data_IF_198371507214
#
_entry.id   IF_198371507214
#
_cell.length_a   1.000
_cell.length_b   1.000
_cell.length_c   1.000
_cell.angle_alpha   90.00
_cell.angle_beta   90.00
_cell.angle_gamma   90.00
#
_symmetry.space_group_name_H-M   'P 1'
#
loop_
_entity.id
_entity.type
_entity.pdbx_description
1 polymer ?
#
# COMPACT_ATOMS: atom_id res chain seq x y z
N UNK A 1 -39.35 -12.65 44.33
CA UNK A 1 -39.21 -14.05 44.41
C UNK A 1 -38.13 -14.28 42.90
N UNK A 2 -39.11 -13.66 42.01
CA UNK A 2 -38.41 -14.87 40.41
C UNK A 2 -37.26 -13.62 40.34
N UNK A 3 -37.17 -12.16 40.72
CA UNK A 3 -36.15 -11.30 40.23
C UNK A 3 -34.58 -12.15 41.12
N UNK A 4 -34.87 -12.69 41.59
CA UNK A 4 -33.62 -13.65 42.65
C UNK A 4 -33.13 -14.79 42.14
N UNK A 5 -34.36 -15.40 41.39
CA UNK A 5 -34.39 -16.98 40.99
C UNK A 5 -33.61 -17.05 39.47
N UNK A 6 -34.18 -15.52 38.79
CA UNK A 6 -33.56 -15.24 37.66
C UNK A 6 -31.95 -15.03 37.51
N UNK A 7 -31.22 -14.19 39.12
CA UNK A 7 -30.30 -13.63 39.08
C UNK A 7 -29.61 -15.32 39.57
N UNK A 8 -29.92 -15.68 40.22
CA UNK A 8 -29.51 -17.22 40.80
C UNK A 8 -28.86 -18.22 39.43
N UNK A 9 -30.19 -17.90 38.40
CA UNK A 9 -30.02 -18.97 37.06
C UNK A 9 -29.12 -18.11 36.32
N UNK A 10 -28.47 -17.33 35.88
CA UNK A 10 -27.53 -16.27 35.41
C UNK A 10 -26.56 -16.42 35.98
N UNK A 11 -26.29 -16.58 37.13
CA UNK A 11 -25.14 -17.58 37.87
C UNK A 11 -24.15 -18.19 37.60
N UNK A 12 -25.16 -18.81 38.00
CA UNK A 12 -25.07 -20.49 37.78
C UNK A 12 -24.93 -20.72 36.29
N UNK A 13 -25.09 -20.18 35.67
CA UNK A 13 -24.89 -20.10 33.60
C UNK A 13 -23.42 -19.45 33.85
N UNK A 14 -23.54 -18.58 34.29
CA UNK A 14 -21.93 -17.90 34.17
C UNK A 14 -20.60 -18.65 34.75
N UNK A 15 -21.03 -18.95 35.79
CA UNK A 15 -19.95 -20.33 36.37
C UNK A 15 -19.74 -21.66 35.75
N UNK A 16 -20.60 -22.18 35.32
CA UNK A 16 -20.47 -22.89 34.20
C UNK A 16 -20.14 -22.83 32.85
N UNK A 17 -19.84 -21.50 32.28
CA UNK A 17 -19.64 -21.20 31.30
C UNK A 17 -17.83 -20.46 31.36
N UNK A 18 -17.41 -20.25 32.67
CA UNK A 18 -16.02 -20.03 32.95
C UNK A 18 -15.52 -20.97 33.04
N UNK A 19 -15.83 -22.35 34.02
CA UNK A 19 -15.41 -23.27 33.96
C UNK A 19 -15.18 -24.29 32.71
N UNK A 20 -15.93 -23.99 31.88
CA UNK A 20 -16.09 -24.61 30.39
C UNK A 20 -14.66 -24.28 29.50
N UNK A 21 -14.63 -22.69 29.58
CA UNK A 21 -13.51 -21.84 28.64
C UNK A 21 -12.06 -22.25 29.94
N UNK A 22 -12.00 -22.43 30.46
CA UNK A 22 -11.07 -22.94 31.78
C UNK A 22 -10.54 -24.02 31.32
N UNK A 23 -11.23 -25.27 31.46
CA UNK A 23 -11.02 -26.24 31.03
C UNK A 23 -10.47 -26.61 29.28
N UNK A 24 -11.07 -25.81 28.47
CA UNK A 24 -10.05 -25.78 26.88
C UNK A 24 -9.00 -25.32 27.35
N UNK A 25 -8.98 -23.98 27.51
CA UNK A 25 -7.84 -23.58 27.64
C UNK A 25 -6.44 -24.02 28.45
N UNK A 26 -6.79 -24.76 29.43
CA UNK A 26 -6.06 -25.45 30.22
C UNK A 26 -5.59 -27.07 29.06
N UNK A 27 -6.35 -27.51 28.28
CA UNK A 27 -6.19 -28.97 27.33
C UNK A 27 -5.37 -27.92 25.96
N UNK A 28 -6.26 -26.73 25.86
CA UNK A 28 -4.96 -26.38 24.66
C UNK A 28 -3.72 -25.95 24.65
N UNK A 29 -2.61 -26.54 23.20
CA UNK A 29 -1.66 -25.98 23.42
C UNK A 29 -1.29 -25.21 22.03
N UNK A 30 -2.25 -24.20 21.61
CA UNK A 30 -2.01 -23.15 20.78
C UNK A 30 -3.17 -22.26 21.21
N UNK A 31 -3.43 -21.34 21.63
CA UNK A 31 -4.82 -19.96 22.10
C UNK A 31 -4.56 -19.25 20.68
N UNK A 32 -5.38 -18.82 20.09
CA UNK A 32 -5.22 -17.66 18.83
C UNK A 32 -6.42 -16.82 20.14
N UNK A 33 -5.89 -15.76 19.84
CA UNK A 33 -6.71 -14.24 20.16
C UNK A 33 -6.29 -13.01 18.87
N UNK A 34 -7.18 -11.92 19.61
CA UNK A 34 -6.99 -10.57 19.16
C UNK A 34 -6.09 -10.28 20.21
N UNK A 35 -5.39 -9.05 19.93
CA UNK A 35 -4.26 -8.16 20.74
C UNK A 35 -5.88 -7.48 22.22
N UNK A 36 -6.71 -6.93 21.59
CA UNK A 36 -7.27 -6.75 23.20
C UNK A 36 -8.11 -7.45 23.38
N UNK A 37 -8.72 -9.00 22.96
CA UNK A 37 -9.03 -10.13 23.59
C UNK A 37 -8.12 -10.95 24.39
N UNK A 38 -6.91 -10.69 24.37
CA UNK A 38 -5.74 -11.02 25.43
C UNK A 38 -6.38 -10.69 27.00
N UNK A 39 -6.15 -9.75 27.33
CA UNK A 39 -6.65 -9.30 28.18
C UNK A 39 -7.99 -9.72 29.31
N UNK A 40 -8.32 -10.63 28.51
CA UNK A 40 -9.45 -11.67 28.87
C UNK A 40 -9.32 -12.34 30.19
N UNK A 41 -10.34 -12.25 31.46
CA UNK A 41 -9.73 -13.23 32.43
C UNK A 41 -9.70 -14.61 32.67
N UNK A 42 -10.26 -14.93 31.41
CA UNK A 42 -9.88 -16.48 31.35
C UNK A 42 -8.43 -16.84 30.90
N UNK A 43 -7.76 -15.66 29.76
CA UNK A 43 -6.14 -15.82 30.24
C UNK A 43 -5.15 -15.50 30.56
N UNK A 44 -5.85 -14.91 32.39
CA UNK A 44 -5.05 -14.49 33.32
C UNK A 44 -4.65 -15.41 34.13
N UNK A 45 -4.26 -16.62 33.72
CA UNK A 45 -3.25 -17.48 34.23
C UNK A 45 -1.95 -17.35 33.53
N UNK A 46 -1.03 -16.53 33.49
CA UNK A 46 0.01 -15.78 33.26
C UNK A 46 1.03 -16.68 32.89
N UNK A 47 1.12 -17.79 33.61
CA UNK A 47 2.65 -18.54 33.10
C UNK A 47 2.43 -20.34 32.55
N UNK A 48 1.45 -19.68 31.57
CA UNK A 48 1.15 -21.28 31.11
C UNK A 48 1.93 -21.15 29.10
N UNK A 49 2.23 -19.62 28.96
CA UNK A 49 2.50 -19.67 27.62
C UNK A 49 4.21 -19.80 27.22
N UNK A 50 4.80 -20.00 27.04
CA UNK A 50 6.28 -19.95 26.31
C UNK A 50 6.72 -19.12 25.60
N UNK A 51 5.97 -19.43 24.76
CA UNK A 51 6.33 -18.65 23.56
C UNK A 51 4.77 -17.94 23.29
N UNK A 52 5.08 -16.37 22.63
CA UNK A 52 3.95 -15.24 22.32
C UNK A 52 4.17 -15.39 21.12
N UNK A 53 3.39 -15.16 20.11
CA UNK A 53 3.73 -15.07 18.67
C UNK A 53 2.62 -13.75 18.38
N UNK A 54 2.91 -12.29 17.62
CA UNK A 54 2.39 -11.30 17.64
C UNK A 54 2.56 -11.36 16.08
N UNK A 55 1.30 -11.52 15.02
CA UNK A 55 0.92 -11.36 13.35
C UNK A 55 0.82 -10.22 13.46
N UNK A 56 0.67 -9.88 12.57
CA UNK A 56 0.53 -8.22 11.70
C UNK A 56 0.80 -7.50 12.94
N UNK A 57 2.31 -7.37 13.61
CA UNK A 57 2.34 -6.46 14.78
C UNK A 57 3.14 -5.20 13.62
N UNK A 58 3.20 -5.09 12.87
CA UNK A 58 3.44 -3.84 12.30
C UNK A 58 2.34 -2.84 12.56
N UNK A 59 0.80 -2.91 12.10
CA UNK A 59 -0.54 -2.62 12.35
C UNK A 59 -1.18 -2.29 13.65
N UNK A 60 -0.14 -2.54 14.61
CA UNK A 60 -0.56 -2.85 16.08
C UNK A 60 0.44 -1.55 16.62
N UNK A 61 -0.69 -0.62 17.14
CA UNK A 61 -0.24 0.48 18.31
C UNK A 61 0.80 0.11 19.52
N UNK A 62 1.82 0.36 19.51
CA UNK A 62 2.69 -0.56 20.38
C UNK A 62 1.97 -0.82 21.34
N UNK A 63 1.20 0.13 22.48
CA UNK A 63 0.20 -0.23 23.37
C UNK A 63 -0.44 -1.62 23.56
N UNK A 64 -1.18 -1.91 22.17
CA UNK A 64 -1.70 -3.45 22.19
C UNK A 64 -1.19 -4.32 22.44
N UNK A 65 0.34 -3.99 21.71
CA UNK A 65 1.09 -5.22 21.70
C UNK A 65 1.48 -5.74 23.37
N UNK A 66 1.36 -4.85 23.90
CA UNK A 66 1.87 -5.19 25.59
C UNK A 66 0.57 -6.26 25.83
N UNK A 67 -0.52 -5.63 25.92
CA UNK A 67 -1.56 -6.70 26.49
C UNK A 67 -1.18 -8.06 26.47
N UNK A 68 -0.74 -8.87 25.22
CA UNK A 68 -0.63 -9.92 25.67
C UNK A 68 0.90 -10.18 26.00
N UNK A 69 1.93 -9.63 26.22
CA UNK A 69 3.30 -9.25 26.57
C UNK A 69 2.92 -10.30 28.27
N UNK A 70 1.37 -9.75 28.81
CA UNK A 70 1.01 -9.85 30.32
C UNK A 70 1.46 -11.23 30.47
N UNK A 71 1.50 -11.95 29.50
CA UNK A 71 1.52 -13.95 29.93
C UNK A 71 2.94 -13.95 30.45
N UNK A 72 4.42 -12.97 30.18
CA UNK A 72 5.13 -13.74 31.14
C UNK A 72 6.05 -14.60 30.05
N UNK A 73 5.97 -14.70 28.44
CA UNK A 73 6.39 -15.65 27.83
C UNK A 73 8.05 -15.74 27.50
N UNK A 74 8.50 -16.76 27.70
CA UNK A 74 9.94 -16.30 27.47
C UNK A 74 10.19 -16.22 26.51
N UNK A 75 10.19 -16.57 25.42
CA UNK A 75 10.22 -16.10 24.19
C UNK A 75 9.02 -14.58 23.18
N UNK A 76 9.14 -13.91 23.09
CA UNK A 76 8.08 -13.18 22.11
C UNK A 76 8.35 -12.60 20.40
N UNK A 77 7.54 -13.29 19.74
CA UNK A 77 8.48 -13.53 18.26
C UNK A 77 6.59 -12.26 17.84
N UNK A 78 7.73 -11.26 16.84
CA UNK A 78 6.91 -9.93 16.34
C UNK A 78 7.09 -10.23 14.88
N UNK A 79 6.02 -10.59 13.82
CA UNK A 79 5.82 -10.74 12.24
C UNK A 79 4.92 -9.70 11.50
N UNK A 80 5.46 -9.19 10.99
CA UNK A 80 4.72 -7.80 10.47
C UNK A 80 5.69 -6.73 9.61
N UNK A 81 5.16 -6.94 9.03
CA UNK A 81 5.70 -5.54 7.64
C UNK A 81 5.94 -4.12 7.89
N UNK A 82 6.58 -3.07 8.28
CA UNK A 82 7.02 -1.73 8.14
C UNK A 82 6.70 -0.94 7.41
N UNK A 83 6.85 -1.48 6.21
CA UNK A 83 6.55 -0.71 4.51
C UNK A 83 4.92 -1.15 3.76
N UNK A 84 4.43 -1.91 4.95
CA UNK A 84 2.45 -2.14 4.86
C UNK A 84 1.86 -1.42 5.63
N UNK A 85 0.76 -1.68 5.79
CA UNK A 85 -0.24 -0.49 6.94
C UNK A 85 0.30 -0.57 8.19
N UNK A 86 0.66 0.82 9.02
CA UNK A 86 0.78 1.15 10.01
C UNK A 86 -0.93 0.87 10.93
N UNK A 87 -0.91 1.08 12.33
CA UNK A 87 -1.45 1.69 13.18
C UNK A 87 -2.54 2.52 12.71
N UNK A 88 -4.19 2.39 12.73
CA UNK A 88 -5.47 3.16 12.27
C UNK A 88 -5.24 3.67 13.43
N UNK A 89 -4.88 5.36 13.45
CA UNK A 89 -4.88 6.18 14.59
C UNK A 89 -6.04 7.40 14.13
N UNK A 90 -7.23 7.75 14.39
CA UNK A 90 -7.89 8.88 14.02
C UNK A 90 -7.98 9.78 14.47
N UNK A 91 -6.74 10.20 15.44
CA UNK A 91 -6.52 11.84 16.13
C UNK A 91 -5.34 12.27 15.51
N UNK A 92 -5.49 13.08 14.85
CA UNK A 92 -4.32 14.21 14.08
C UNK A 92 -3.33 13.91 15.60
N UNK A 93 -3.70 15.06 16.19
CA UNK A 93 -2.85 14.98 17.65
C UNK A 93 -1.86 13.45 18.09
N UNK A 94 -2.20 12.98 18.11
CA UNK A 94 -2.07 11.33 18.87
C UNK A 94 -0.54 11.12 17.42
N UNK A 95 -1.13 11.06 16.07
CA UNK A 95 -0.42 10.41 15.35
C UNK A 95 1.32 11.28 14.97
N UNK A 96 1.08 12.86 15.47
CA UNK A 96 2.02 13.34 15.22
C UNK A 96 2.98 13.23 16.42
N UNK A 97 2.60 12.89 17.55
CA UNK A 97 3.01 11.65 18.60
C UNK A 97 3.58 10.93 18.72
N UNK A 98 4.28 9.85 17.40
CA UNK A 98 4.21 8.92 16.91
C UNK A 98 3.33 7.63 17.44
N UNK A 99 1.90 7.64 18.01
CA UNK A 99 0.99 6.86 18.46
C UNK A 99 1.07 5.96 17.76
N UNK A 100 0.95 5.84 16.09
CA UNK A 100 1.08 4.92 15.29
C UNK A 100 2.24 4.27 14.81
N UNK A 101 3.05 4.74 15.90
CA UNK A 101 4.28 3.75 15.55
C UNK A 101 4.23 2.61 16.16
N UNK A 102 4.59 1.30 16.04
CA UNK A 102 3.98 -0.10 16.05
C UNK A 102 5.25 -0.43 17.53
N UNK A 103 5.66 -1.29 17.94
CA UNK A 103 6.58 -1.94 18.79
C UNK A 103 7.47 -2.44 17.88
N UNK A 104 7.34 -3.27 16.65
CA UNK A 104 8.11 -3.53 15.67
C UNK A 104 9.05 -2.55 15.03
N UNK A 105 8.44 -1.40 14.22
CA UNK A 105 9.34 -0.33 13.60
C UNK A 105 10.17 0.08 15.02
N UNK A 106 9.52 0.09 16.34
CA UNK A 106 10.19 0.48 17.24
C UNK A 106 11.66 0.05 17.06
N UNK A 107 11.54 -1.26 17.71
CA UNK A 107 12.45 -2.26 18.62
C UNK A 107 13.61 -2.16 16.66
N UNK A 108 13.20 -2.39 15.05
CA UNK A 108 13.89 -1.99 14.23
C UNK A 108 14.66 -0.76 14.24
N UNK A 109 14.07 0.48 14.72
CA UNK A 109 14.64 1.65 14.54
C UNK A 109 15.77 1.84 15.64
N UNK A 110 15.80 0.61 16.95
CA UNK A 110 16.79 1.00 17.75
C UNK A 110 17.90 -0.33 17.32
N UNK A 111 17.76 -1.04 16.13
CA UNK A 111 18.91 -2.10 15.61
C UNK A 111 18.47 -3.13 15.69
N UNK A 112 17.47 -3.86 16.79
CA UNK A 112 16.97 -5.13 16.48
C UNK A 112 17.05 -5.67 15.57
N UNK A 113 17.14 -7.05 15.09
CA UNK A 113 17.67 -7.73 14.10
C UNK A 113 16.16 -8.08 13.18
N UNK A 114 16.15 -8.23 12.01
CA UNK A 114 14.75 -8.05 11.53
C UNK A 114 15.47 -8.95 10.84
N UNK A 115 14.15 -9.50 10.53
CA UNK A 115 14.97 -11.40 9.61
C UNK A 115 13.59 -10.99 8.68
N UNK A 116 13.83 -10.93 7.49
CA UNK A 116 13.23 -10.74 6.24
C UNK A 116 12.43 -11.86 5.79
N UNK A 117 11.42 -12.16 5.17
CA UNK A 117 10.86 -13.60 4.46
C UNK A 117 11.36 -13.20 2.79
N UNK A 118 11.10 -14.31 2.26
CA UNK A 118 11.57 -14.10 0.73
C UNK A 118 10.97 -14.64 -0.26
N UNK A 119 9.67 -14.40 -0.78
CA UNK A 119 9.69 -15.45 -1.52
C UNK A 119 8.03 -14.71 -2.20
N UNK A 120 8.16 -14.52 -3.56
CA UNK A 120 7.34 -13.41 -4.52
C UNK A 120 7.39 -14.04 -5.67
N UNK A 121 6.34 -13.24 -6.69
CA UNK A 121 6.25 -14.42 -8.25
C UNK A 121 7.49 -12.92 -8.72
N UNK A 122 7.99 -13.04 -9.37
CA UNK A 122 9.47 -12.53 -10.07
C UNK A 122 8.65 -11.35 -10.62
N UNK A 123 8.03 -11.25 -11.28
CA UNK A 123 7.60 -10.13 -12.09
C UNK A 123 6.08 -9.12 -11.91
N UNK A 124 5.41 -9.62 -10.59
CA UNK A 124 4.94 -9.19 -9.87
C UNK A 124 5.38 -8.31 -8.66
N UNK A 125 6.60 -8.90 -8.01
CA UNK A 125 7.50 -8.54 -6.81
C UNK A 125 8.61 -7.90 -7.42
N UNK A 126 8.78 -7.38 -9.00
CA UNK A 126 9.89 -6.67 -9.60
C UNK A 126 9.60 -5.21 -8.42
N UNK A 127 8.95 -4.64 -9.13
CA UNK A 127 8.56 -2.91 -8.88
C UNK A 127 8.21 -2.95 -7.27
N UNK A 128 8.08 -3.58 -6.29
CA UNK A 128 7.51 -3.40 -4.73
C UNK A 128 8.77 -3.32 -4.56
N UNK A 129 9.65 -4.85 -4.58
CA UNK A 129 11.03 -5.00 -4.45
C UNK A 129 11.86 -4.07 -4.66
N UNK A 130 12.02 -3.31 -5.42
CA UNK A 130 12.84 -2.26 -5.81
C UNK A 130 12.55 -0.89 -4.90
N UNK A 131 11.03 -0.42 -5.00
CA UNK A 131 11.02 0.18 -4.32
C UNK A 131 10.61 0.65 -3.20
N UNK A 132 9.60 0.02 -2.58
CA UNK A 132 9.69 -0.41 -1.10
C UNK A 132 10.39 -1.17 -0.04
N UNK A 133 11.67 -2.20 -1.08
CA UNK A 133 12.32 -2.99 0.02
C UNK A 133 13.83 -2.85 -0.31
N UNK A 134 14.41 -1.96 -0.74
CA UNK A 134 15.77 -1.29 -1.65
C UNK A 134 16.42 -2.97 -2.10
N UNK A 135 15.53 -3.83 -2.89
CA UNK A 135 16.11 -4.83 -3.99
C UNK A 135 16.15 -6.10 -3.26
N UNK A 136 16.08 -5.81 -1.45
CA UNK A 136 16.33 -7.11 -0.80
C UNK A 136 15.70 -8.11 -0.72
N UNK A 137 14.04 -8.25 -1.29
CA UNK A 137 13.08 -9.08 -1.55
C UNK A 137 14.26 -10.49 -2.68
N UNK A 138 14.10 -11.28 -2.95
CA UNK A 138 14.25 -12.52 -3.12
C UNK A 138 13.23 -13.20 -3.80
N UNK A 139 12.81 -13.97 -4.88
CA UNK A 139 11.88 -15.42 -5.25
C UNK A 139 12.02 -16.46 -4.45
N UNK A 140 11.44 -16.97 -4.27
CA UNK A 140 11.25 -18.08 -4.08
C UNK A 140 12.02 -19.62 -5.16
N UNK A 141 12.20 -20.84 -5.05
CA UNK A 141 12.44 -21.75 -6.62
C UNK A 141 11.15 -21.84 -6.65
N UNK A 142 10.62 -22.10 -5.99
CA UNK A 142 8.98 -22.28 -6.47
C UNK A 142 8.21 -21.36 -7.60
N UNK A 143 8.68 -20.19 -7.12
CA UNK A 143 8.03 -19.25 -8.32
C UNK A 143 9.03 -19.37 -9.78
N UNK A 144 10.15 -19.67 -9.84
CA UNK A 144 10.99 -19.54 -11.10
C UNK A 144 10.57 -20.66 -11.96
N UNK A 145 9.88 -22.26 -11.43
CA UNK A 145 10.06 -23.05 -12.44
C UNK A 145 8.35 -22.26 -13.62
N UNK A 146 8.80 -23.02 -14.71
CA UNK A 146 7.84 -23.31 -15.71
C UNK A 146 6.04 -23.11 -15.51
N UNK A 147 6.16 -24.23 -14.60
CA UNK A 147 5.14 -24.44 -14.34
C UNK A 147 3.95 -23.36 -13.42
N UNK A 148 4.79 -22.47 -12.91
CA UNK A 148 4.32 -21.45 -12.15
C UNK A 148 3.59 -20.47 -12.77
N UNK A 149 3.69 -20.54 -14.59
CA UNK A 149 2.96 -19.77 -15.40
C UNK A 149 1.85 -19.99 -15.29
N UNK A 150 0.54 -19.23 -15.37
CA UNK A 150 -1.00 -19.65 -15.52
C UNK A 150 -1.38 -19.81 -16.70
N UNK A 151 -2.30 -20.53 -17.17
CA UNK A 151 -3.09 -20.50 -18.61
C UNK A 151 -3.64 -18.79 -19.56
N UNK A 152 -4.02 -18.12 -18.27
CA UNK A 152 -4.09 -16.81 -18.37
C UNK A 152 -3.48 -16.14 -19.00
N UNK A 153 -2.29 -16.43 -18.35
CA UNK A 153 -1.00 -15.59 -18.99
C UNK A 153 -0.48 -15.76 -20.52
N UNK A 154 -1.12 -16.54 -20.96
CA UNK A 154 -0.96 -16.93 -22.66
C UNK A 154 -2.68 -16.40 -23.47
N UNK A 155 -3.22 -15.85 -22.73
CA UNK A 155 -4.46 -15.48 -23.73
C UNK A 155 -4.37 -14.38 -24.57
N UNK A 156 -3.76 -13.56 -24.13
CA UNK A 156 -3.12 -12.39 -25.33
C UNK A 156 -1.84 -11.78 -24.64
N UNK A 157 -1.26 -10.74 -25.57
CA UNK A 157 -0.38 -10.05 -25.13
C UNK A 157 -0.18 -9.14 -24.15
N UNK A 158 -1.54 -8.89 -23.73
CA UNK A 158 -1.97 -8.16 -22.43
C UNK A 158 -2.41 -8.63 -21.19
N UNK A 159 -1.94 -9.99 -21.66
CA UNK A 159 -2.29 -10.69 -20.14
C UNK A 159 -1.04 -11.31 -19.30
N UNK A 160 -0.35 -10.80 -19.20
CA UNK A 160 1.13 -10.54 -18.14
C UNK A 160 1.19 -10.58 -16.96
N UNK A 161 1.73 -11.54 -15.96
CA UNK A 161 2.11 -11.37 -14.32
C UNK A 161 0.89 -10.51 -13.51
N UNK A 162 2.23 -8.81 -14.44
CA UNK A 162 1.51 -7.87 -13.99
C UNK A 162 1.47 -6.69 -15.02
N UNK A 163 -0.12 -5.88 -15.32
CA UNK A 163 -0.28 -5.06 -16.50
C UNK A 163 -0.92 -3.96 -15.41
N UNK A 164 -0.54 -2.73 -16.16
CA UNK A 164 -1.48 -1.92 -15.83
C UNK A 164 -2.34 -1.21 -17.04
N UNK A 165 -3.84 -1.25 -17.03
CA UNK A 165 -4.28 -1.14 -18.05
C UNK A 165 -4.98 0.32 -17.86
N UNK A 166 -4.01 1.21 -18.66
CA UNK A 166 -4.48 2.69 -18.66
C UNK A 166 -5.56 3.01 -19.36
N UNK A 167 -7.16 3.30 -18.83
CA UNK A 167 -8.24 3.78 -19.65
C UNK A 167 -7.87 4.87 -19.89
N UNK A 168 -7.88 5.40 -21.86
CA UNK A 168 -7.63 6.58 -21.77
C UNK A 168 -9.12 7.28 -22.22
N UNK A 169 -10.21 6.55 -21.73
CA UNK A 169 -11.45 7.32 -21.83
C UNK A 169 -11.78 8.10 -20.29
N UNK A 170 -10.79 7.46 -19.24
CA UNK A 170 -11.27 7.40 -18.14
C UNK A 170 -10.82 9.20 -17.63
N UNK A 171 -12.03 10.14 -17.82
CA UNK A 171 -11.92 11.79 -17.68
C UNK A 171 -11.85 12.74 -16.53
N UNK A 172 -11.93 11.71 -15.35
CA UNK A 172 -11.82 12.20 -13.85
C UNK A 172 -10.32 12.38 -13.44
N UNK A 173 -10.03 13.71 -14.17
CA UNK A 173 -9.37 14.13 -13.57
C UNK A 173 -9.11 14.55 -11.94
N UNK A 174 -8.43 13.73 -11.28
CA UNK A 174 -8.12 14.39 -9.79
C UNK A 174 -8.85 15.54 -9.12
N UNK A 175 -10.18 14.91 -9.04
CA UNK A 175 -11.13 15.92 -7.93
C UNK A 175 -11.30 14.55 -6.77
N UNK A 176 -10.52 15.12 -5.70
CA UNK A 176 -10.44 14.20 -4.97
C UNK A 176 -11.97 14.02 -3.91
N UNK A 177 -12.90 14.64 -4.88
CA UNK A 177 -14.13 14.06 -3.97
C UNK A 177 -14.63 13.12 -4.53
N UNK A 178 -14.15 12.66 -6.34
CA UNK A 178 -15.13 11.21 -6.26
C UNK A 178 -14.31 10.01 -6.12
N UNK A 179 -15.30 9.37 -5.20
CA UNK A 179 -15.21 8.32 -4.45
C UNK A 179 -15.38 7.38 -5.63
N UNK A 180 -16.11 7.31 -6.76
CA UNK A 180 -16.39 6.06 -7.42
C UNK A 180 -15.76 6.54 -8.95
N UNK A 181 -15.67 5.73 -9.43
CA UNK A 181 -15.30 5.80 -11.43
C UNK A 181 -15.80 4.77 -11.92
N UNK A 182 -16.98 4.45 -12.70
CA UNK A 182 -17.82 3.87 -13.26
C UNK A 182 -17.04 3.46 -14.37
N UNK A 183 -16.08 3.82 -15.06
CA UNK A 183 -15.57 3.36 -16.47
C UNK A 183 -14.84 2.61 -15.82
N UNK A 184 -14.02 2.55 -14.87
CA UNK A 184 -12.73 1.77 -14.07
C UNK A 184 -13.66 0.10 -13.76
N UNK A 185 -14.83 0.46 -13.42
CA UNK A 185 -15.93 -0.36 -12.63
C UNK A 185 -16.24 -1.43 -13.65
N UNK A 186 -16.81 -0.61 -15.06
CA UNK A 186 -17.22 -1.42 -15.93
C UNK A 186 -15.73 -2.20 -17.17
N UNK A 187 -14.37 -1.57 -16.93
CA UNK A 187 -13.17 -2.09 -17.03
C UNK A 187 -13.18 -3.60 -16.70
N UNK A 188 -13.31 -3.44 -14.85
CA UNK A 188 -13.10 -4.26 -14.14
C UNK A 188 -13.99 -5.43 -14.04
N UNK A 189 -15.15 -5.58 -14.71
CA UNK A 189 -16.07 -6.16 -15.01
C UNK A 189 -15.81 -7.09 -16.08
N UNK A 190 -15.59 -6.39 -17.27
CA UNK A 190 -14.97 -6.40 -18.61
C UNK A 190 -13.37 -7.80 -18.24
N UNK A 191 -13.06 -7.41 -17.55
CA UNK A 191 -11.49 -7.91 -17.19
C UNK A 191 -11.72 -9.50 -16.64
N UNK A 192 -12.97 -9.06 -15.71
CA UNK A 192 -12.88 -10.29 -14.90
C UNK A 192 -13.89 -11.49 -15.80
N UNK A 193 -15.18 -11.14 -16.73
CA UNK A 193 -15.76 -11.88 -17.80
C UNK A 193 -15.16 -12.62 -18.94
N UNK A 194 -13.69 -11.40 -19.08
CA UNK A 194 -12.89 -11.88 -20.30
C UNK A 194 -12.14 -13.59 -19.63
N UNK A 195 -11.38 -13.24 -18.40
CA UNK A 195 -10.98 -14.51 -17.51
C UNK A 195 -11.83 -15.44 -17.64
N UNK A 196 -13.33 -15.42 -16.86
CA UNK A 196 -14.23 -16.11 -16.47
C UNK A 196 -14.41 -17.28 -17.56
N UNK A 197 -15.01 -16.48 -18.93
CA UNK A 197 -14.80 -17.05 -19.91
C UNK A 197 -14.23 -17.63 -21.20
N UNK A 198 -12.78 -17.70 -20.74
CA UNK A 198 -12.11 -18.27 -21.90
C UNK A 198 -10.96 -18.99 -20.79
N UNK A 199 -11.10 -19.34 -19.52
CA UNK A 199 -10.72 -20.21 -19.13
C UNK A 199 -11.37 -21.34 -18.46
N UNK A 200 -11.12 -22.63 -17.78
CA UNK A 200 -11.66 -23.31 -17.28
C UNK A 200 -12.23 -22.58 -16.02
N UNK A 201 -13.53 -23.02 -15.33
CA UNK A 201 -13.80 -23.08 -13.84
C UNK A 201 -13.26 -22.70 -12.88
N UNK A 202 -12.30 -24.11 -12.69
CA UNK A 202 -11.46 -24.21 -11.55
C UNK A 202 -10.13 -23.22 -11.86
N UNK A 203 -9.83 -22.55 -12.78
CA UNK A 203 -8.60 -21.83 -13.01
C UNK A 203 -9.12 -20.53 -12.61
N UNK A 204 -10.24 -20.10 -12.52
CA UNK A 204 -10.85 -18.88 -11.69
C UNK A 204 -11.69 -18.65 -10.80
N UNK A 205 -12.41 -19.68 -10.63
CA UNK A 205 -13.75 -19.37 -9.63
C UNK A 205 -12.60 -19.45 -8.07
N UNK A 206 -13.14 -18.19 -7.38
CA UNK A 206 -13.07 -18.33 -6.39
C UNK A 206 -11.71 -17.70 -6.06
N UNK A 207 -10.46 -17.61 -7.44
CA UNK A 207 -9.27 -17.34 -7.46
C UNK A 207 -9.11 -15.58 -7.75
N UNK A 208 -10.14 -15.01 -8.19
CA UNK A 208 -10.53 -13.30 -8.20
C UNK A 208 -10.57 -12.88 -6.78
N UNK A 209 -9.61 -11.77 -6.31
CA UNK A 209 -9.98 -10.21 -5.50
C UNK A 209 -10.14 -9.56 -6.75
N UNK A 210 -10.82 -8.72 -6.26
CA UNK A 210 -11.44 -6.93 -6.60
C UNK A 210 -10.99 -6.16 -5.73
N UNK A 211 -9.96 -5.67 -5.25
CA UNK A 211 -9.77 -4.23 -4.64
C UNK A 211 -9.64 -2.77 -4.84
N UNK A 212 -10.13 -1.87 -4.25
CA UNK A 212 -10.31 -0.46 -3.97
C UNK A 212 -10.40 -0.11 -2.89
N UNK A 213 -9.53 1.64 -3.07
CA UNK A 213 -9.30 1.92 -1.51
C UNK A 213 -10.69 2.48 -1.25
N UNK A 214 -11.67 2.86 -1.71
CA UNK A 214 -12.72 3.76 -1.66
C UNK A 214 -13.86 2.62 -1.81
N UNK A 215 -14.39 3.02 -0.03
CA UNK A 215 -15.62 1.97 -0.20
C UNK A 215 -16.94 2.29 -0.87
N UNK A 216 -17.67 3.43 -1.54
CA UNK A 216 -18.51 3.99 -2.57
C UNK A 216 -17.90 3.46 -3.82
N UNK A 217 -16.41 3.12 -4.40
CA UNK A 217 -16.39 2.68 -5.55
C UNK A 217 -16.33 0.85 -5.15
N UNK A 218 -15.96 0.67 -4.15
CA UNK A 218 -16.53 -1.28 -3.90
C UNK A 218 -17.96 -1.25 -3.68
N UNK A 219 -18.79 -0.32 -3.19
CA UNK A 219 -19.95 -0.67 -3.29
C UNK A 219 -20.73 -0.65 -4.78
N UNK A 220 -20.38 0.19 -5.59
CA UNK A 220 -20.43 0.17 -7.12
C UNK A 220 -19.91 -0.76 -7.67
N UNK A 221 -18.84 -1.69 -7.29
CA UNK A 221 -17.97 -2.74 -8.14
C UNK A 221 -19.11 -4.04 -7.76
N UNK A 222 -19.10 -3.89 -5.68
CA UNK A 222 -20.30 -5.32 -6.02
C UNK A 222 -21.75 -5.65 -6.66
N UNK A 223 -21.82 -3.95 -6.62
CA UNK A 223 -23.37 -3.51 -7.54
C UNK A 223 -23.41 -3.77 -9.37
N UNK A 224 -22.46 -3.75 -9.76
CA UNK A 224 -21.83 -4.38 -11.14
C UNK A 224 -21.41 -5.52 -11.41
N UNK A 225 -20.99 -6.38 -10.77
CA UNK A 225 -20.41 -7.73 -10.41
C UNK A 225 -21.82 -8.60 -10.08
N UNK A 226 -22.53 -8.08 -9.31
CA UNK A 226 -23.93 -8.79 -9.20
C UNK A 226 -24.84 -8.58 -10.32
N UNK A 227 -24.79 -7.60 -11.23
CA UNK A 227 -25.40 -7.64 -12.63
C UNK A 227 -25.11 -8.38 -13.48
N UNK A 228 -23.64 -8.15 -13.61
CA UNK A 228 -22.89 -9.45 -14.62
C UNK A 228 -22.76 -10.72 -14.61
N UNK A 229 -22.93 -11.33 -13.07
CA UNK A 229 -22.78 -12.24 -12.87
C UNK A 229 -24.77 -13.21 -12.17
N UNK A 230 -25.92 -12.45 -13.10
CA UNK A 230 -27.02 -12.87 -12.68
C UNK A 230 -27.40 -12.89 -10.88
N UNK A 231 -26.27 -12.12 -10.26
CA UNK A 231 -26.58 -12.29 -8.65
C UNK A 231 -25.63 -12.81 -7.54
N UNK A 232 -25.39 -13.96 -8.42
CA UNK A 232 -24.37 -15.28 -8.19
C UNK A 232 -22.88 -14.35 -7.99
N UNK A 233 -22.06 -13.73 -7.53
CA UNK A 233 -20.40 -13.48 -7.72
C UNK A 233 -19.63 -13.74 -6.35
N UNK A 234 -20.77 -13.69 -5.32
CA UNK A 234 -19.76 -14.16 -3.90
C UNK A 234 -19.13 -14.94 -3.47
N UNK A 235 -19.13 -16.64 -4.87
CA UNK A 235 -18.47 -17.20 -4.54
C UNK A 235 -17.44 -17.46 -5.13
N UNK A 236 -17.37 -16.82 -6.49
CA UNK A 236 -16.43 -16.29 -7.30
C UNK A 236 -15.46 -15.21 -7.58
N UNK A 237 -15.60 -14.21 -6.68
CA UNK A 237 -14.87 -13.34 -6.94
C UNK A 237 -15.18 -12.70 -5.30
N UNK A 238 -13.86 -12.26 -4.79
CA UNK A 238 -13.92 -11.21 -3.69
C UNK A 238 -13.66 -9.67 -4.04
N UNK A 239 -14.75 -8.76 -3.24
CA UNK A 239 -14.45 -7.80 -3.35
C UNK A 239 -14.44 -6.84 -2.36
N UNK A 240 -12.97 -5.92 -2.00
CA UNK A 240 -12.65 -5.53 -0.49
C UNK A 240 -12.23 -4.16 -1.04
N UNK A 241 -12.09 -3.64 0.30
CA UNK A 241 -11.31 -2.64 0.43
C UNK A 241 -10.03 -2.95 0.59
N UNK A 242 -8.81 -2.04 0.40
CA UNK A 242 -7.27 -2.25 0.18
C UNK A 242 -7.24 -2.63 1.62
N UNK A 243 -7.47 -1.61 2.68
CA UNK A 243 -7.07 -2.46 4.21
C UNK A 243 -7.73 -3.30 4.67
N UNK A 244 -9.24 -3.48 4.03
CA UNK A 244 -10.08 -5.30 4.11
C UNK A 244 -9.27 -6.34 3.75
N UNK A 245 -8.70 -6.55 2.74
CA UNK A 245 -7.42 -7.49 2.35
C UNK A 245 -6.46 -7.33 3.15
N UNK A 246 -5.65 -6.84 3.60
CA UNK A 246 -4.77 -7.31 4.39
C UNK A 246 -4.79 -8.29 5.11
N UNK A 247 -3.59 -9.11 4.91
CA UNK A 247 -3.09 -10.78 5.18
C UNK A 247 -3.97 -11.68 4.40
N UNK A 248 -4.56 -11.28 3.65
CA UNK A 248 -5.36 -12.04 2.22
C UNK A 248 -4.67 -12.34 1.02
N UNK A 249 -4.57 -13.55 0.19
CA UNK A 249 -4.31 -13.08 -1.05
C UNK A 249 -4.84 -14.20 -2.05
N UNK A 250 -4.88 -13.47 -3.15
CA UNK A 250 -5.31 -14.65 -4.60
C UNK A 250 -4.71 -14.35 -5.76
N UNK A 251 -4.63 -15.52 -6.09
CA UNK A 251 -4.06 -16.22 -7.70
C UNK A 251 -4.32 -14.65 -8.46
N UNK A 252 -5.11 -14.28 -8.31
CA UNK A 252 -5.64 -12.77 -9.48
C UNK A 252 -5.80 -11.52 -8.55
N UNK A 253 -5.66 -10.86 -9.20
CA UNK A 253 -5.89 -9.12 -8.18
C UNK A 253 -6.59 -8.25 -9.35
N UNK A 254 -7.95 -7.89 -9.32
CA UNK A 254 -7.69 -6.46 -10.41
C UNK A 254 -7.80 -5.09 -9.22
N UNK A 255 -6.75 -4.66 -9.28
CA UNK A 255 -7.01 -3.27 -8.14
C UNK A 255 -7.18 -2.25 -8.51
N UNK A 256 -8.44 -1.54 -8.66
CA UNK A 256 -9.44 -0.30 -9.07
C UNK A 256 -9.02 1.03 -7.99
N UNK A 257 -9.03 2.00 -8.94
CA UNK A 257 -8.91 3.36 -8.21
C UNK A 257 -7.72 3.81 -7.98
N UNK A 258 -7.34 5.19 -7.61
CA UNK A 258 -6.14 5.84 -7.10
C UNK A 258 -5.71 5.98 -5.35
N UNK A 259 -4.55 5.29 -5.11
CA UNK A 259 -4.11 5.00 -3.41
C UNK A 259 -3.21 6.38 -3.96
N UNK A 260 -3.50 7.14 -2.33
CA UNK A 260 -2.32 8.32 -2.08
C UNK A 260 -1.39 8.21 -1.28
N UNK A 261 -1.75 6.61 -0.48
CA UNK A 261 -0.68 6.16 0.40
C UNK A 261 0.00 5.54 -0.50
N UNK A 262 1.20 5.15 -0.18
CA UNK A 262 2.33 4.61 -0.49
C UNK A 262 2.30 3.16 0.19
N UNK A 263 1.84 3.33 1.21
CA UNK A 263 1.97 2.21 1.97
C UNK A 263 0.70 0.50 1.26
N UNK A 264 -0.53 1.88 1.02
CA UNK A 264 -1.69 0.72 0.64
C UNK A 264 -1.54 -0.03 -0.43
N UNK A 265 -0.61 1.15 -1.06
CA UNK A 265 -0.07 0.88 -2.77
C UNK A 265 1.00 -0.35 -2.41
N UNK A 266 1.90 -0.49 -1.25
CA UNK A 266 2.35 -1.96 -1.17
C UNK A 266 1.49 -2.88 -1.16
N UNK A 267 0.60 -2.83 -0.05
CA UNK A 267 -0.11 -3.29 0.51
C UNK A 267 -1.02 -3.98 -0.91
N UNK A 268 -1.78 -3.27 -1.89
CA UNK A 268 -2.50 -3.68 -3.06
C UNK A 268 -1.76 -4.32 -3.69
N UNK A 269 -0.60 -3.78 -4.47
CA UNK A 269 0.43 -4.48 -5.57
C UNK A 269 0.87 -6.29 -4.87
N UNK A 270 0.89 -6.27 -3.63
CA UNK A 270 1.26 -7.41 -3.30
C UNK A 270 0.38 -8.93 -3.12
N UNK A 271 -0.38 -8.26 -3.01
CA UNK A 271 -1.86 -9.45 -2.58
C UNK A 271 -1.77 -10.51 -3.43
N UNK A 272 -1.25 -10.25 -4.82
CA UNK A 272 -1.64 -11.43 -6.23
C UNK A 272 -0.42 -12.24 -6.24
N UNK A 273 -1.04 -13.65 -6.13
CA UNK A 273 0.02 -14.56 -6.73
C UNK A 273 0.45 -14.89 -7.67
N UNK A 274 -0.39 -14.61 -8.82
CA UNK A 274 -0.03 -15.09 -10.46
C UNK A 274 -0.03 -13.70 -11.04
N UNK A 275 -1.36 -12.98 -11.00
CA UNK A 275 -1.90 -12.00 -11.85
C UNK A 275 -2.13 -10.59 -10.73
N UNK A 276 -1.80 -9.56 -11.29
CA UNK A 276 -1.53 -8.15 -10.52
C UNK A 276 -2.36 -7.49 -11.78
N UNK A 277 -3.44 -7.21 -12.05
CA UNK A 277 -4.08 -5.98 -13.21
C UNK A 277 -4.61 -4.98 -12.66
N UNK A 278 -3.75 -3.77 -12.69
CA UNK A 278 -4.00 -2.54 -12.08
C UNK A 278 -4.70 -1.65 -13.15
N UNK A 279 -6.08 -0.93 -12.82
CA UNK A 279 -6.61 0.01 -13.62
C UNK A 279 -6.76 1.42 -13.52
N UNK A 280 -6.63 1.96 -13.99
CA UNK A 280 -6.54 3.51 -13.83
C UNK A 280 -6.29 4.27 -14.95
N UNK A 281 -6.27 5.48 -14.72
CA UNK A 281 -5.27 6.67 -15.89
C UNK A 281 -4.15 6.98 -15.62
N UNK A 282 -3.52 7.31 -16.84
CA UNK A 282 -1.77 7.47 -16.99
C UNK A 282 -1.80 8.82 -16.70
N UNK A 283 -2.70 9.50 -17.40
CA UNK A 283 -2.89 11.13 -16.88
C UNK A 283 -3.29 11.94 -15.91
N UNK A 284 -4.33 11.29 -15.07
CA UNK A 284 -4.53 10.79 -13.67
C UNK A 284 -3.32 10.65 -12.71
N UNK A 285 -2.96 9.71 -13.01
CA UNK A 285 -1.72 9.21 -12.06
C UNK A 285 -0.27 9.74 -11.55
N UNK A 286 -0.01 9.96 -12.94
CA UNK A 286 1.53 10.37 -13.40
C UNK A 286 2.35 11.50 -12.89
N UNK A 287 1.56 12.57 -11.90
CA UNK A 287 1.52 13.49 -10.86
C UNK A 287 1.93 12.68 -9.72
N UNK A 288 2.02 11.73 -9.08
CA UNK A 288 1.93 11.33 -7.84
C UNK A 288 3.30 10.76 -7.86
N UNK A 289 4.52 10.95 -7.57
CA UNK A 289 5.29 10.26 -7.11
C UNK A 289 6.12 8.81 -7.13
N UNK A 290 5.09 7.52 -6.82
CA UNK A 290 4.86 6.30 -6.45
C UNK A 290 3.94 5.96 -7.82
N UNK A 291 2.97 6.65 -8.14
CA UNK A 291 2.52 5.85 -9.18
C UNK A 291 3.36 6.72 -10.56
N UNK A 292 3.96 7.55 -10.74
CA UNK A 292 4.95 7.72 -11.76
C UNK A 292 5.90 6.61 -12.11
N UNK A 293 6.27 6.28 -11.18
CA UNK A 293 7.43 4.90 -10.46
C UNK A 293 7.03 3.88 -11.27
N UNK A 294 5.90 3.43 -10.77
CA UNK A 294 5.18 2.31 -11.23
C UNK A 294 4.69 2.03 -12.98
N UNK A 295 4.18 3.19 -13.42
CA UNK A 295 3.94 3.63 -14.51
C UNK A 295 4.99 3.11 -15.15
N UNK A 296 6.28 4.47 -15.31
CA UNK A 296 7.84 3.76 -15.75
C UNK A 296 8.00 2.50 -15.69
N UNK A 297 7.78 1.91 -14.42
CA UNK A 297 8.21 0.65 -14.71
C UNK A 297 7.58 -0.58 -15.45
N UNK A 298 6.32 -0.13 -15.41
CA UNK A 298 4.84 -0.92 -16.31
C UNK A 298 5.33 -1.00 -17.35
N UNK A 299 5.71 0.52 -18.33
CA UNK A 299 6.09 0.77 -19.77
C UNK A 299 7.62 -0.12 -20.01
N UNK A 300 8.46 0.33 -18.89
CA UNK A 300 9.94 -0.69 -19.36
C UNK A 300 9.91 -1.78 -19.31
N UNK A 301 9.06 -2.75 -18.47
CA UNK A 301 8.81 -3.75 -18.80
C UNK A 301 7.80 -4.44 -19.73
N UNK A 302 6.81 -3.45 -20.60
CA UNK A 302 5.97 -4.03 -21.67
C UNK A 302 4.58 -4.63 -20.79
N UNK A 303 4.67 -3.92 -19.74
CA UNK A 303 3.17 -3.93 -19.10
C UNK A 303 1.94 -2.99 -19.04
N UNK A 304 2.84 -1.78 -19.67
CA UNK A 304 1.46 -1.08 -19.63
C UNK A 304 0.17 -1.19 -21.11
N UNK A 305 -1.03 -1.35 -20.66
CA UNK A 305 -1.75 -1.40 -21.97
C UNK A 305 -2.73 -0.36 -22.15
N UNK A 306 -2.59 0.57 -23.08
CA UNK A 306 -3.48 1.52 -23.25
C UNK A 306 -5.11 0.39 -24.02
N UNK A 307 -6.23 1.28 -22.98
CA UNK A 307 -7.55 0.74 -23.37
C UNK A 307 -8.37 2.05 -23.17
N UNK A 308 -8.79 1.75 -24.63
CA UNK A 308 -9.46 3.39 -25.38
C UNK A 308 -10.58 3.46 -24.38
N UNK A 309 -11.33 2.95 -24.14
CA UNK A 309 -13.02 1.83 -23.75
C UNK A 309 -12.74 1.19 -22.67
N UNK A 310 -13.86 1.10 -21.75
CA UNK A 310 -13.87 -0.04 -20.99
C UNK A 310 -14.49 -0.94 -21.78
N UNK A 311 -15.42 -1.24 -22.54
CA UNK A 311 -15.60 -2.32 -23.42
C UNK A 311 -14.55 -3.10 -24.66
N UNK A 312 -13.58 -2.59 -24.84
CA UNK A 312 -12.54 -3.08 -25.54
C UNK A 312 -12.61 -4.54 -25.86
N UNK A 313 -12.16 -5.33 -26.75
CA UNK A 313 -11.76 -6.39 -26.72
C UNK A 313 -10.22 -6.66 -26.36
N UNK A 314 -10.34 -7.39 -24.97
CA UNK A 314 -9.12 -6.93 -24.54
C UNK A 314 -8.15 -8.14 -25.27
N UNK A 315 -8.28 -8.47 -25.45
CA UNK A 315 -7.39 -10.24 -26.84
C UNK A 315 -6.45 -9.20 -27.83
N UNK A 316 -7.08 -8.15 -28.03
CA UNK A 316 -6.70 -7.19 -29.50
C UNK A 316 -5.33 -6.43 -28.95
N UNK A 317 -5.46 -6.02 -27.39
CA UNK A 317 -4.60 -4.79 -26.97
C UNK A 317 -3.49 -5.26 -27.01
N UNK A 318 -2.41 -4.36 -27.00
CA UNK A 318 -0.81 -4.96 -27.36
C UNK A 318 -0.25 -3.81 -26.24
N UNK A 319 0.84 -4.24 -25.58
CA UNK A 319 1.66 -3.58 -24.71
C UNK A 319 1.89 -2.43 -25.38
N UNK A 320 1.93 -0.93 -24.91
CA UNK A 320 1.99 -0.06 -25.36
C UNK A 320 3.83 -0.20 -25.46
N UNK A 321 3.84 0.74 -26.55
CA UNK A 321 5.55 1.38 -26.67
C UNK A 321 6.43 1.34 -25.72
N UNK A 322 7.40 0.64 -25.54
CA UNK A 322 8.10 1.63 -24.45
C UNK A 322 8.30 2.74 -24.83
N UNK A 323 7.70 3.72 -24.20
CA UNK A 323 8.22 5.43 -24.11
C UNK A 323 9.76 6.19 -23.77
N UNK A 324 9.30 7.30 -24.52
CA UNK A 324 11.14 7.53 -24.49
C UNK A 324 11.07 7.74 -22.88
N UNK A 325 12.69 7.56 -22.55
CA UNK A 325 12.63 7.63 -21.03
C UNK A 325 12.59 9.34 -20.73
N UNK A 326 11.55 9.17 -19.99
CA UNK A 326 11.45 10.42 -19.14
C UNK A 326 12.90 10.92 -18.46
N UNK A 327 13.07 12.28 -18.83
CA UNK A 327 13.68 12.79 -18.80
C UNK A 327 14.64 12.84 -17.21
N UNK A 328 15.51 13.04 -16.94
CA UNK A 328 16.37 13.36 -15.22
C UNK A 328 15.43 14.72 -15.16
N UNK A 329 14.71 14.96 -14.35
CA UNK A 329 14.05 15.60 -13.62
C UNK A 329 14.71 17.60 -14.02
N UNK A 330 13.83 17.89 -14.86
CA UNK A 330 14.80 18.81 -15.63
C UNK A 330 14.20 20.27 -14.49
N UNK A 331 15.06 21.06 -14.59
CA UNK A 331 15.21 22.52 -13.65
C UNK A 331 13.85 22.91 -13.98
N UNK A 332 13.18 22.85 -14.65
CA UNK A 332 11.69 23.32 -14.95
C UNK A 332 10.47 22.67 -13.99
N UNK A 333 10.73 21.39 -13.97
CA UNK A 333 9.86 20.46 -13.39
C UNK A 333 10.43 20.75 -11.96
N UNK A 334 11.35 20.87 -11.59
CA UNK A 334 11.61 20.84 -10.17
C UNK A 334 11.13 22.45 -9.46
N UNK A 335 11.48 23.79 -10.41
CA UNK A 335 10.92 25.08 -10.18
C UNK A 335 9.45 24.69 -9.74
N UNK A 336 8.75 23.98 -10.79
CA UNK A 336 7.03 24.41 -11.02
C UNK A 336 6.65 23.63 -9.35
N UNK A 337 7.54 22.47 -8.96
CA UNK A 337 7.07 21.80 -7.95
C UNK A 337 7.75 22.91 -6.60
N UNK A 338 8.84 23.43 -6.60
CA UNK A 338 9.23 24.39 -5.08
C UNK A 338 8.40 25.53 -5.41
N UNK A 339 8.04 26.18 -6.55
CA UNK A 339 6.73 27.51 -6.66
C UNK A 339 6.68 27.53 -5.34
N UNK A 340 5.69 26.74 -5.20
CA UNK A 340 4.56 27.03 -4.15
C UNK A 340 5.54 27.11 -2.55
N UNK A 341 6.34 26.17 -2.39
CA UNK A 341 7.27 26.73 -1.25
C UNK A 341 7.67 28.40 -1.26
N UNK A 342 8.29 28.31 -2.47
CA UNK A 342 8.59 30.01 -2.55
C UNK A 342 7.44 30.83 -2.71
N UNK A 343 6.77 31.00 -2.75
CA UNK A 343 5.59 31.47 -2.47
C UNK A 343 4.96 31.82 -1.30
N UNK A 344 4.71 30.45 -0.25
CA UNK A 344 4.69 30.75 1.24
C UNK A 344 5.71 31.38 1.54
N UNK A 345 7.07 31.41 1.38
CA UNK A 345 8.50 31.59 2.05
C UNK A 345 9.33 33.14 2.00
N UNK A 346 8.20 33.89 0.41
CA UNK A 346 8.84 34.77 -0.03
C UNK A 346 7.16 35.71 -0.36
N UNK A 347 7.21 36.80 -0.32
CA UNK A 347 6.25 38.28 -0.15
C UNK A 347 6.57 37.69 -2.19
N UNK A 348 5.62 37.80 -2.79
CA UNK A 348 5.09 38.63 -4.15
C UNK A 348 6.19 38.66 -5.48
N UNK A 349 6.83 37.24 -5.87
CA UNK A 349 7.24 36.55 -6.78
C UNK A 349 6.62 37.33 -8.18
N UNK A 350 6.32 38.33 -8.50
CA UNK A 350 5.67 39.20 -9.23
C UNK A 350 6.65 38.84 -10.74
N UNK A 351 6.17 38.63 -11.85
CA UNK A 351 6.74 38.17 -12.80
C UNK A 351 7.23 39.11 -13.83
N UNK A 352 8.36 39.05 -14.13
CA UNK A 352 9.58 39.79 -15.45
C UNK A 352 10.39 39.74 -14.69
N UNK A 353 11.38 39.89 -13.71
CA UNK A 353 12.93 40.39 -13.58
C UNK A 353 13.51 39.63 -12.46
N UNK A 354 13.59 38.30 -13.11
CA UNK A 354 14.58 37.43 -12.83
C UNK A 354 15.61 36.95 -13.97
N UNK A 355 17.27 37.68 -13.83
CA UNK A 355 17.78 36.86 -15.44
C UNK A 355 18.79 36.15 -14.45
N UNK A 356 18.97 34.41 -14.64
CA UNK A 356 19.17 33.53 -14.16
C UNK A 356 20.88 33.88 -15.37
N UNK A 357 21.86 34.74 -15.09
CA UNK A 357 23.09 34.81 -15.57
C UNK A 357 23.99 34.35 -14.07
N UNK A 358 23.26 34.58 -12.95
CA UNK A 358 24.47 34.38 -11.75
C UNK A 358 24.53 33.09 -11.30
N UNK A 359 24.09 31.98 -11.80
CA UNK A 359 24.38 30.56 -11.85
C UNK A 359 25.56 29.68 -12.37
N UNK A 360 25.87 30.46 -13.76
CA UNK A 360 26.88 30.45 -14.86
C UNK A 360 28.17 30.35 -14.18
N UNK A 361 28.70 31.33 -13.16
CA UNK A 361 29.61 31.26 -12.75
C UNK A 361 30.10 31.03 -11.62
N UNK A 362 29.57 30.48 -10.71
CA UNK A 362 29.82 29.79 -9.35
C UNK A 362 30.68 28.69 -9.27
N UNK A 363 31.05 28.42 -10.24
CA UNK A 363 31.58 26.72 -10.57
C UNK A 363 33.09 26.93 -11.31
N UNK A 364 33.46 28.34 -11.29
CA UNK A 364 34.77 27.65 -12.46
C UNK A 364 36.30 28.38 -11.42
N UNK A 365 36.30 29.16 -10.13
CA UNK A 365 36.87 29.54 -9.73
C UNK A 365 36.76 29.95 -8.45
N UNK A 366 37.10 29.43 -7.18
CA UNK A 366 37.75 30.02 -5.66
C UNK A 366 37.34 29.67 -4.79
N UNK A 367 38.00 29.23 -3.99
CA UNK A 367 38.50 29.23 -2.33
C UNK A 367 37.58 30.10 -1.15
N UNK A 368 36.29 29.74 -0.76
CA UNK A 368 35.78 30.36 0.27
C UNK A 368 35.77 29.71 1.44
N UNK A 369 36.25 29.87 2.31
CA UNK A 369 36.53 29.98 3.67
C UNK A 369 35.03 30.00 4.55
N UNK A 370 34.44 29.39 5.17
CA UNK A 370 33.22 29.13 5.77
C UNK A 370 33.45 29.74 7.20
N UNK A 371 32.96 30.53 7.69
CA UNK A 371 32.74 31.27 8.89
C UNK A 371 31.40 32.05 8.75
N UNK A 372 30.40 31.81 9.19
CA UNK A 372 29.05 32.16 9.83
C UNK A 372 27.97 33.03 8.85
N UNK A 373 26.74 31.63 9.26
CA UNK A 373 25.75 31.40 8.49
C UNK A 373 24.84 30.15 8.84
N UNK A 374 23.96 30.89 10.10
CA UNK A 374 23.07 29.84 10.43
C UNK A 374 21.39 30.11 9.89
N UNK A 375 21.38 29.26 8.70
CA UNK A 375 19.66 28.55 9.34
C UNK A 375 19.42 27.54 8.68
N UNK A 376 18.65 26.56 9.03
CA UNK A 376 18.20 25.19 8.38
C UNK A 376 18.32 24.84 6.91
N UNK A 377 19.75 24.25 7.23
CA UNK A 377 20.57 23.35 6.50
C UNK A 377 19.72 21.81 5.88
N UNK A 378 19.00 21.47 7.18
CA UNK A 378 18.26 20.33 7.47
C UNK A 378 16.86 20.00 6.33
N UNK A 379 16.31 21.53 6.21
CA UNK A 379 15.17 20.85 5.21
C UNK A 379 16.01 20.75 3.63
N UNK A 380 17.00 21.32 3.36
CA UNK A 380 16.91 20.79 2.02
C UNK A 380 18.05 19.99 1.89
N UNK A 381 18.53 19.87 3.27
CA UNK A 381 19.91 18.30 2.53
C UNK A 381 18.62 16.63 3.11
N UNK A 382 17.51 17.08 3.38
CA UNK A 382 16.33 16.22 3.31
C UNK A 382 15.63 15.97 2.35
N UNK A 383 15.82 16.79 0.89
CA UNK A 383 15.46 16.18 -0.39
C UNK A 383 16.40 15.73 -0.97
N UNK A 384 15.83 14.53 -1.88
CA UNK A 384 16.44 13.55 -2.74
C UNK A 384 16.98 14.12 -3.92
N UNK A 385 17.87 15.02 -4.05
CA UNK A 385 17.78 15.78 -5.27
C UNK A 385 19.34 14.77 -5.78
N UNK A 386 19.22 14.38 -7.40
CA UNK A 386 20.60 13.82 -8.01
C UNK A 386 21.71 14.84 -7.17
N UNK A 387 22.03 15.86 -6.51
CA UNK A 387 22.90 16.92 -6.41
C UNK A 387 22.48 17.81 -5.69
N UNK A 388 23.85 18.10 -4.93
CA UNK A 388 23.94 18.99 -3.94
C UNK A 388 23.24 20.37 -4.04
N UNK A 389 22.34 20.50 -3.14
CA UNK A 389 21.62 22.02 -3.05
C UNK A 389 22.15 22.87 -1.97
N UNK A 390 22.92 24.39 -2.44
CA UNK A 390 23.89 25.02 -1.74
C UNK A 390 22.43 26.33 -1.66
N UNK A 391 22.00 26.71 -1.10
CA UNK A 391 20.26 28.14 -1.14
C UNK A 391 21.53 29.39 -0.09
N UNK A 392 22.05 30.29 -0.78
CA UNK A 392 21.96 31.91 -0.20
C UNK A 392 21.13 32.67 -0.19
N UNK A 393 20.74 33.05 0.97
CA UNK A 393 19.33 33.75 0.59
C UNK A 393 20.22 35.41 1.24
N UNK A 394 19.59 36.57 -0.07
CA UNK A 394 20.40 37.87 0.68
C UNK A 394 18.51 38.60 1.28
N UNK A 395 18.67 39.07 2.63
CA UNK A 395 17.64 39.33 2.51
C UNK A 395 18.09 41.14 2.64
N UNK A 396 17.17 42.23 2.59
CA UNK A 396 17.25 43.26 3.03
C UNK A 396 18.27 44.14 3.20
N UNK A 397 19.36 44.84 2.55
CA UNK A 397 19.71 45.45 2.53
C UNK A 397 19.18 47.11 2.62
N UNK A 398 18.67 47.92 4.18
CA UNK A 398 18.32 49.01 4.60
C UNK A 398 19.75 49.53 4.38
N UNK A 399 19.59 50.78 2.85
CA UNK A 399 20.70 51.37 3.08
C UNK A 399 20.05 53.19 3.04
N UNK A 400 19.87 54.01 4.01
CA UNK A 400 19.53 55.20 4.38
C UNK A 400 18.97 56.23 3.06
#
# INVERSE_FOLDING_TARGET
MVRRSMEAHGRVVKETQDTLESSFLESAHIVFTTLSSAGHRALDDSSRYDILVIDEAAQAVELSTIIPMRFGSRQCVLVGDPQQLSATVFSRTSAQSLYERSLFERLESCGHPVHMLRTHHPTISAFPRQYFYGGLLQDGDNVRQPTYAKMYHGLAPAFKPLVFWNLVSSREAMSSMSRTNPMEVKLAVNLYLTLRNSCPPDAIRGKVGVITPYAAQMDELKRAFTVACNGEFHHDVEINTVDGYQGREKDIIIRVGFLNDIRRMNVALTRAKFACYVLGSEAALQNSTPWAALLDHARGTGCLVNVPNPQENLFTLVPAPPGPPRGVMTKKILFDRIRHILDELFVDVSDDKFEFSALGDLFQDSHFRLQDSFVKSDVFNALPLPFALKVAYIGHIRIE
#
